data_IF_442172179692
#
_entry.id   IF_442172179692
#
_cell.length_a   1.000
_cell.length_b   1.000
_cell.length_c   1.000
_cell.angle_alpha   90.00
_cell.angle_beta   90.00
_cell.angle_gamma   90.00
#
_symmetry.space_group_name_H-M   'P 1'
#
loop_
_entity.id
_entity.type
_entity.pdbx_description
1 polymer ?
#
# COMPACT_ATOMS: atom_id res chain seq x y z
N UNK A 1 17.45 -6.27 -20.17
CA UNK A 1 16.34 -6.03 -19.68
C UNK A 1 15.28 -5.43 -21.22
N UNK A 2 14.65 -6.39 -21.49
CA UNK A 2 13.78 -5.91 -22.82
C UNK A 2 13.01 -5.15 -23.01
N UNK A 3 12.34 -4.35 -23.76
CA UNK A 3 11.54 -3.46 -23.83
C UNK A 3 10.33 -4.28 -23.64
N UNK A 4 8.88 -4.22 -22.45
CA UNK A 4 8.07 -4.42 -22.33
C UNK A 4 6.61 -3.93 -23.36
N UNK A 5 7.07 -3.39 -24.53
CA UNK A 5 6.09 -2.12 -24.79
C UNK A 5 6.59 -2.65 -26.59
N UNK A 6 5.94 -2.96 -27.35
CA UNK A 6 5.56 -3.33 -28.84
C UNK A 6 6.32 -1.83 -29.36
N UNK A 7 7.17 -1.58 -30.19
CA UNK A 7 8.02 -0.47 -30.70
C UNK A 7 6.79 0.25 -31.89
N UNK A 8 5.88 -0.47 -32.56
CA UNK A 8 5.27 -0.40 -33.62
C UNK A 8 3.95 0.26 -33.35
N UNK A 9 3.33 -0.39 -32.29
CA UNK A 9 1.75 0.71 -31.43
C UNK A 9 2.36 0.78 -30.41
N UNK A 10 3.31 0.78 -29.33
CA UNK A 10 3.47 1.48 -27.30
C UNK A 10 2.49 0.30 -26.80
N UNK A 11 1.79 -1.01 -27.42
CA UNK A 11 1.24 -1.35 -26.13
C UNK A 11 1.93 -2.22 -25.28
N UNK A 12 2.03 -2.26 -24.33
CA UNK A 12 2.63 -2.97 -23.14
C UNK A 12 2.42 -4.87 -23.15
N UNK A 13 2.94 -4.96 -23.32
CA UNK A 13 2.52 -7.18 -23.83
C UNK A 13 2.80 -7.34 -22.68
N UNK A 14 3.07 -7.27 -21.11
CA UNK A 14 2.85 -8.49 -20.67
C UNK A 14 2.46 -7.68 -19.14
N UNK A 15 0.96 -7.83 -19.20
CA UNK A 15 0.24 -7.03 -17.47
C UNK A 15 0.39 -8.31 -16.59
N UNK A 16 0.96 -7.63 -15.51
CA UNK A 16 0.88 -8.48 -14.16
C UNK A 16 -0.32 -8.96 -13.54
N UNK A 17 -0.63 -10.56 -13.13
CA UNK A 17 -1.58 -10.77 -12.65
C UNK A 17 -2.12 -9.73 -11.24
N UNK A 18 -3.33 -9.09 -11.40
CA UNK A 18 -4.03 -8.17 -10.32
C UNK A 18 -3.89 -7.00 -10.80
N UNK A 19 -3.23 -6.39 -11.91
CA UNK A 19 -3.58 -5.23 -12.44
C UNK A 19 -4.92 -5.37 -13.97
N UNK A 20 -5.67 -3.84 -13.74
CA UNK A 20 -6.57 -4.16 -15.06
C UNK A 20 -5.78 -3.08 -15.94
N UNK A 21 -4.74 -3.06 -16.40
CA UNK A 21 -4.63 -1.95 -17.31
C UNK A 21 -5.24 -1.75 -18.50
N UNK A 22 -5.95 -1.06 -19.32
CA UNK A 22 -6.13 -0.93 -20.79
C UNK A 22 -5.11 -0.08 -21.45
N UNK A 23 -4.66 -1.21 -22.57
CA UNK A 23 -3.95 -0.90 -23.48
C UNK A 23 -3.95 0.15 -24.08
N UNK A 24 -3.64 1.63 -24.22
CA UNK A 24 -3.79 2.85 -24.52
C UNK A 24 -3.35 3.09 -25.59
N UNK A 25 -3.30 2.83 -27.10
CA UNK A 25 -2.65 3.01 -28.43
C UNK A 25 -2.85 4.60 -28.50
N UNK A 26 -1.35 5.11 -28.23
CA UNK A 26 -1.27 6.92 -28.41
C UNK A 26 -1.26 6.87 -30.21
N UNK A 27 -1.31 6.13 -31.01
CA UNK A 27 -1.23 6.53 -32.14
C UNK A 27 -1.98 6.53 -33.23
N UNK A 28 -3.49 5.81 -32.61
CA UNK A 28 -4.51 5.67 -33.28
C UNK A 28 -5.66 7.04 -32.57
N UNK A 29 -5.44 7.93 -31.20
CA UNK A 29 -6.30 8.58 -30.30
C UNK A 29 -6.58 9.88 -31.52
N UNK A 30 -7.63 9.86 -32.02
CA UNK A 30 -8.49 10.90 -32.53
C UNK A 30 -9.08 11.75 -31.53
N UNK A 31 -9.67 12.32 -31.69
CA UNK A 31 -10.42 13.22 -30.59
C UNK A 31 -12.13 12.56 -30.42
N UNK A 32 -12.47 12.52 -31.45
CA UNK A 32 -13.51 11.41 -31.88
C UNK A 32 -13.39 10.15 -30.66
N UNK A 33 -12.23 9.83 -30.72
CA UNK A 33 -12.21 8.43 -30.11
C UNK A 33 -12.01 8.74 -28.21
N UNK A 34 -11.42 9.99 -27.83
CA UNK A 34 -11.83 10.64 -26.59
C UNK A 34 -12.65 10.80 -25.97
N UNK A 35 -13.79 11.12 -26.98
CA UNK A 35 -15.20 11.74 -26.61
C UNK A 35 -15.53 10.47 -26.03
N UNK A 36 -15.63 8.95 -26.42
CA UNK A 36 -16.25 7.94 -26.70
C UNK A 36 -15.64 7.06 -25.33
N UNK A 37 -14.72 7.46 -24.70
CA UNK A 37 -14.16 6.93 -23.50
C UNK A 37 -13.73 8.09 -22.06
N UNK A 38 -14.44 8.95 -22.79
CA UNK A 38 -15.18 10.05 -21.32
C UNK A 38 -16.38 9.31 -20.79
N UNK A 39 -15.98 9.02 -19.30
CA UNK A 39 -16.92 8.29 -18.33
C UNK A 39 -18.28 9.26 -18.35
N UNK A 40 -18.88 8.58 -18.49
CA UNK A 40 -20.74 8.70 -18.57
C UNK A 40 -20.99 9.42 -17.07
N UNK A 41 -22.08 9.92 -17.31
CA UNK A 41 -22.40 10.61 -15.73
C UNK A 41 -23.15 9.29 -14.50
N UNK A 42 -23.45 8.58 -15.51
CA UNK A 42 -23.99 7.53 -14.70
C UNK A 42 -22.80 6.21 -14.16
N UNK A 43 -21.76 6.41 -14.87
CA UNK A 43 -20.29 5.63 -14.63
C UNK A 43 -19.83 6.33 -13.06
N UNK A 44 -19.51 7.83 -13.13
CA UNK A 44 -19.15 8.37 -12.35
C UNK A 44 -19.62 8.57 -10.95
N UNK A 45 -21.27 8.57 -11.16
CA UNK A 45 -22.03 8.55 -9.64
C UNK A 45 -21.80 7.10 -9.48
N UNK A 46 -21.83 5.97 -10.38
CA UNK A 46 -21.72 4.58 -10.03
C UNK A 46 -20.29 4.89 -9.26
N UNK A 47 -19.01 4.93 -9.67
CA UNK A 47 -17.18 5.09 -8.89
C UNK A 47 -17.67 6.20 -7.70
N UNK A 48 -18.43 7.06 -7.48
CA UNK A 48 -18.01 7.80 -6.18
C UNK A 48 -18.96 7.17 -5.27
N UNK A 49 -20.44 6.34 -5.67
CA UNK A 49 -20.57 5.72 -4.48
C UNK A 49 -19.68 4.29 -3.90
N UNK A 50 -18.88 3.76 -5.02
CA UNK A 50 -18.20 3.04 -4.27
C UNK A 50 -16.56 3.56 -3.52
N UNK A 51 -16.42 4.29 -3.82
CA UNK A 51 -15.35 5.10 -3.52
C UNK A 51 -15.85 5.78 -1.94
N UNK A 52 -17.33 5.90 -1.84
CA UNK A 52 -17.47 6.74 -0.65
C UNK A 52 -17.76 5.26 0.25
N UNK A 53 -18.13 4.21 -0.36
CA UNK A 53 -18.62 3.10 0.47
C UNK A 53 -17.41 2.86 0.77
N UNK A 54 -16.15 2.58 0.25
CA UNK A 54 -14.54 2.33 0.27
C UNK A 54 -14.12 2.75 1.76
N UNK A 55 -14.46 4.33 1.60
CA UNK A 55 -14.07 5.49 2.63
C UNK A 55 -14.51 5.00 3.59
N UNK A 56 -15.74 4.59 3.48
CA UNK A 56 -16.47 4.62 5.00
C UNK A 56 -15.60 2.98 5.86
N UNK A 57 -15.30 2.64 5.24
CA UNK A 57 -14.69 1.49 5.76
C UNK A 57 -13.43 1.36 6.53
N UNK A 58 -12.83 2.55 5.72
CA UNK A 58 -11.40 1.96 5.89
C UNK A 58 -10.91 2.62 7.35
N UNK A 59 -11.50 3.51 8.17
CA UNK A 59 -10.98 3.40 9.74
C UNK A 59 -10.95 2.41 10.69
N UNK A 60 -12.10 1.31 10.36
CA UNK A 60 -12.29 -0.08 10.94
C UNK A 60 -10.78 -0.99 10.80
N UNK A 61 -11.17 -0.76 8.79
CA UNK A 61 -9.63 -1.37 8.45
C UNK A 61 -8.14 -0.96 8.81
N UNK A 62 -8.21 0.17 8.93
CA UNK A 62 -6.70 0.74 9.70
C UNK A 62 -6.83 0.58 10.78
N UNK A 63 -7.89 0.18 11.79
CA UNK A 63 -7.43 0.02 13.41
C UNK A 63 -7.10 -1.64 13.39
N UNK A 64 -7.35 -2.24 12.54
CA UNK A 64 -6.89 -3.90 12.36
C UNK A 64 -5.48 -3.85 12.23
N UNK A 65 -4.99 -3.16 10.87
CA UNK A 65 -3.53 -3.11 10.95
C UNK A 65 -2.74 -2.40 11.68
N UNK A 66 -3.34 -1.14 12.38
CA UNK A 66 -2.63 -0.47 13.94
C UNK A 66 -2.28 -1.33 14.86
N UNK A 67 -3.70 -2.19 15.19
CA UNK A 67 -3.35 -3.48 16.58
C UNK A 67 -2.52 -4.18 15.59
N UNK A 68 -2.38 -5.23 14.93
CA UNK A 68 -1.01 -6.23 14.47
C UNK A 68 0.02 -4.97 14.57
N UNK A 69 0.56 -3.97 13.84
CA UNK A 69 1.63 -3.30 14.29
C UNK A 69 1.76 -3.36 15.73
N UNK A 70 1.24 -2.67 16.50
CA UNK A 70 1.82 -2.78 17.87
C UNK A 70 1.75 -4.04 18.50
N UNK A 71 0.75 -5.06 18.46
CA UNK A 71 1.12 -6.56 18.50
C UNK A 71 2.55 -7.22 18.40
N UNK A 72 2.54 -7.26 16.93
CA UNK A 72 4.19 -7.28 16.28
C UNK A 72 5.44 -6.24 17.30
N UNK A 73 5.20 -5.33 16.86
CA UNK A 73 6.39 -3.84 17.76
C UNK A 73 6.37 -4.87 19.58
N UNK A 74 5.34 -5.06 20.20
CA UNK A 74 5.63 -5.88 21.47
C UNK A 74 6.48 -7.29 21.28
N UNK A 75 6.06 -7.53 20.91
CA UNK A 75 6.65 -9.24 20.21
C UNK A 75 7.84 -9.35 19.66
N UNK A 76 8.41 -8.16 18.76
CA UNK A 76 9.88 -7.60 18.86
C UNK A 76 10.47 -7.21 20.01
N UNK A 77 9.80 -6.35 20.63
CA UNK A 77 10.50 -5.85 22.21
C UNK A 77 10.41 -7.08 23.53
N UNK A 78 9.87 -7.79 23.63
CA UNK A 78 9.97 -8.95 23.80
C UNK A 78 11.06 -10.05 23.60
N UNK A 79 11.51 -10.17 22.56
CA UNK A 79 11.97 -11.37 22.05
C UNK A 79 13.50 -10.44 22.01
N UNK A 80 14.26 -9.26 21.86
CA UNK A 80 14.89 -8.82 22.22
C UNK A 80 15.00 -8.38 23.53
N UNK A 81 14.20 -8.21 24.25
CA UNK A 81 14.48 -7.89 26.00
C UNK A 81 15.06 -9.48 26.45
N UNK A 82 14.71 -10.46 25.92
CA UNK A 82 14.84 -11.88 26.12
C UNK A 82 16.43 -12.22 25.87
N UNK A 83 16.58 -12.00 24.42
CA UNK A 83 17.77 -12.07 23.77
C UNK A 83 19.21 -11.50 24.44
N UNK A 84 18.73 -10.39 24.85
CA UNK A 84 20.01 -9.73 25.41
C UNK A 84 19.70 -10.01 26.87
N UNK A 85 18.86 -10.31 27.75
CA UNK A 85 19.47 -10.86 28.81
C UNK A 85 20.24 -12.18 28.94
N UNK A 86 19.69 -13.32 28.43
CA UNK A 86 20.50 -14.47 27.86
C UNK A 86 22.16 -14.12 27.31
N UNK A 87 22.21 -13.16 26.90
CA UNK A 87 23.83 -12.77 26.47
C UNK A 87 24.53 -11.95 27.33
N UNK A 88 23.75 -11.34 28.36
CA UNK A 88 24.45 -10.82 29.66
C UNK A 88 24.37 -11.96 30.41
N UNK A 89 23.88 -12.68 30.66
CA UNK A 89 24.25 -13.79 31.70
C UNK A 89 25.62 -14.93 30.97
N UNK A 90 25.90 -14.88 29.73
CA UNK A 90 26.82 -15.63 28.64
C UNK A 90 28.14 -14.61 29.08
N UNK A 91 27.98 -13.21 28.70
CA UNK A 91 29.21 -12.73 28.39
C UNK A 91 29.34 -11.95 29.78
N UNK A 92 28.24 -11.64 30.53
CA UNK A 92 28.81 -10.92 31.57
C UNK A 92 28.51 -9.00 31.41
N UNK A 93 29.47 -8.76 32.19
CA UNK A 93 29.17 -6.77 32.00
C UNK A 93 30.07 -6.78 31.04
N UNK A 94 30.86 -7.33 30.07
CA UNK A 94 31.88 -7.20 29.02
C UNK A 94 31.25 -6.17 27.97
N UNK A 95 30.73 -6.84 27.33
CA UNK A 95 29.38 -6.15 26.51
C UNK A 95 28.95 -4.85 26.79
N UNK A 96 28.88 -4.14 26.50
CA UNK A 96 28.10 -3.03 26.06
C UNK A 96 26.58 -3.29 25.87
N UNK A 97 25.33 -2.81 26.66
CA UNK A 97 24.15 -3.15 26.27
C UNK A 97 23.86 -2.83 24.46
N UNK A 98 24.13 -2.12 23.80
CA UNK A 98 24.18 -1.68 22.42
C UNK A 98 24.77 -2.76 21.56
N UNK A 99 25.90 -3.27 21.98
CA UNK A 99 26.91 -4.82 21.45
C UNK A 99 26.09 -5.74 21.33
N UNK A 100 25.36 -6.27 22.53
CA UNK A 100 24.02 -7.21 23.11
C UNK A 100 23.32 -6.70 22.32
N UNK A 101 22.50 -6.21 22.43
CA UNK A 101 21.38 -5.79 21.19
C UNK A 101 21.84 -5.84 19.39
N UNK A 102 22.82 -5.70 18.66
CA UNK A 102 23.41 -5.76 17.37
C UNK A 102 23.62 -7.61 17.43
N UNK A 103 24.28 -7.75 18.26
CA UNK A 103 24.48 -9.28 18.64
C UNK A 103 22.66 -10.17 18.58
N UNK A 104 22.60 -10.00 19.35
CA UNK A 104 20.60 -10.27 19.19
C UNK A 104 20.02 -10.45 17.97
N UNK A 105 20.32 -9.38 17.46
CA UNK A 105 19.67 -9.09 16.08
C UNK A 105 20.48 -10.19 14.57
N UNK A 106 21.66 -10.49 15.27
CA UNK A 106 22.35 -11.14 14.53
C UNK A 106 22.62 -12.50 14.45
N UNK A 107 22.37 -12.89 16.19
CA UNK A 107 22.44 -14.50 16.22
C UNK A 107 20.81 -15.32 16.54
N UNK A 108 19.90 -14.41 17.06
CA UNK A 108 18.91 -14.71 17.64
C UNK A 108 17.94 -14.87 17.01
N UNK A 109 17.50 -16.26 16.50
CA UNK A 109 16.32 -16.14 15.80
C UNK A 109 14.72 -15.97 15.41
N UNK A 110 14.61 -15.42 16.85
CA UNK A 110 13.51 -15.30 17.72
C UNK A 110 13.34 -13.98 17.39
N UNK A 111 14.29 -13.44 17.59
CA UNK A 111 15.14 -11.83 17.57
C UNK A 111 14.52 -11.28 15.74
N UNK A 112 15.25 -11.94 15.18
CA UNK A 112 15.44 -12.08 13.26
C UNK A 112 13.68 -12.12 12.98
N UNK A 113 13.10 -13.40 13.37
CA UNK A 113 11.59 -13.48 13.01
C UNK A 113 10.45 -11.99 13.70
N UNK A 114 10.79 -11.87 14.70
CA UNK A 114 10.02 -10.99 15.53
C UNK A 114 9.84 -9.38 14.71
N UNK A 115 11.36 -9.48 14.04
CA UNK A 115 11.80 -8.12 13.58
C UNK A 115 11.15 -7.92 12.17
N UNK A 116 11.36 -9.33 11.03
CA UNK A 116 10.52 -9.28 10.10
C UNK A 116 8.93 -9.04 10.23
N UNK A 117 8.43 -9.82 11.15
CA UNK A 117 6.88 -9.62 11.46
C UNK A 117 6.57 -8.29 11.81
N UNK A 118 7.12 -7.52 12.64
CA UNK A 118 7.38 -6.07 12.39
C UNK A 118 7.15 -5.25 11.54
N UNK A 119 8.53 -5.51 11.06
CA UNK A 119 8.15 -4.93 9.48
C UNK A 119 7.48 -5.26 8.35
N UNK A 120 6.88 -6.36 8.16
CA UNK A 120 6.05 -6.64 7.39
C UNK A 120 4.90 -5.88 7.84
N UNK A 121 3.98 -5.93 9.59
CA UNK A 121 3.09 -5.45 9.93
C UNK A 121 3.35 -3.89 9.35
N UNK A 122 4.42 -3.25 9.85
CA UNK A 122 4.68 -1.49 8.98
C UNK A 122 4.41 -1.64 7.88
N UNK A 123 4.71 -2.36 6.81
CA UNK A 123 4.72 -2.20 5.13
C UNK A 123 2.98 -2.35 5.52
N UNK A 124 1.97 -3.03 5.77
CA UNK A 124 0.64 -3.40 5.44
C UNK A 124 -0.09 -2.23 5.96
N UNK A 125 0.49 -1.81 7.31
CA UNK A 125 -0.22 -0.49 7.63
C UNK A 125 -0.10 0.87 6.75
N UNK A 126 1.23 0.84 6.66
CA UNK A 126 1.57 1.94 5.47
C UNK A 126 0.92 2.36 4.02
N UNK A 127 0.99 0.77 3.60
CA UNK A 127 0.00 0.58 2.52
C UNK A 127 -1.20 1.03 3.12
N UNK A 128 -1.79 0.22 3.94
CA UNK A 128 -3.37 0.40 3.70
C UNK A 128 -3.55 2.40 4.01
N UNK A 129 -2.48 2.94 5.09
CA UNK A 129 -3.03 4.70 5.12
C UNK A 129 -2.34 5.23 3.93
N UNK A 130 -1.74 5.05 3.04
CA UNK A 130 -1.67 5.80 1.65
C UNK A 130 -3.39 4.87 0.71
N UNK A 131 -3.50 4.21 0.54
CA UNK A 131 -4.78 3.32 -0.07
C UNK A 131 -6.01 4.21 0.44
N UNK A 132 -6.05 4.32 1.98
CA UNK A 132 -7.38 5.23 2.00
C UNK A 132 -7.47 6.60 1.89
N UNK A 133 -5.82 7.45 2.15
CA UNK A 133 -5.78 8.55 1.65
C UNK A 133 -6.08 8.50 -0.18
N UNK A 134 -5.77 7.72 -0.81
CA UNK A 134 -5.93 7.50 -2.57
C UNK A 134 -7.38 7.34 -2.53
N UNK A 135 -7.97 7.09 -2.23
CA UNK A 135 -9.78 6.62 -2.11
C UNK A 135 -10.01 8.22 -1.66
N UNK A 136 -9.91 8.65 -0.35
CA UNK A 136 -10.01 10.22 0.00
C UNK A 136 -10.33 11.10 -0.89
N UNK A 137 -9.17 11.00 -1.87
CA UNK A 137 -8.66 12.20 -2.66
C UNK A 137 -9.15 11.77 -4.19
N UNK A 138 -9.63 10.47 -4.54
CA UNK A 138 -10.77 9.75 -5.87
C UNK A 138 -12.23 10.20 -5.13
N UNK A 139 -12.91 10.32 -4.24
CA UNK A 139 -13.84 11.15 -3.45
C UNK A 139 -14.08 11.96 -4.03
N UNK A 140 -13.04 13.01 -3.30
CA UNK A 140 -13.23 14.62 -3.96
C UNK A 140 -12.83 14.46 -5.13
N UNK A 141 -12.20 14.30 -6.19
CA UNK A 141 -11.84 14.41 -7.94
C UNK A 141 -13.31 14.01 -8.10
N UNK A 142 -14.20 12.56 -8.11
CA UNK A 142 -15.64 12.28 -8.44
C UNK A 142 -16.19 13.03 -8.13
N UNK A 143 -16.37 13.63 -7.22
CA UNK A 143 -17.33 14.66 -6.07
C UNK A 143 -17.58 15.94 -7.34
N UNK A 144 -16.46 17.04 -7.80
CA UNK A 144 -15.47 17.94 -8.51
C UNK A 144 -16.31 17.76 -10.36
N UNK A 145 -15.80 16.34 -10.94
CA UNK A 145 -16.22 16.08 -11.89
C UNK A 145 -17.51 15.76 -11.92
N UNK A 146 -18.67 14.80 -11.07
CA UNK A 146 -20.07 14.67 -11.48
C UNK A 146 -20.67 16.60 -11.13
N UNK A 147 -20.01 17.02 -10.77
CA UNK A 147 -20.86 18.81 -10.45
C UNK A 147 -20.83 19.10 -11.64
N UNK A 148 -19.84 19.15 -12.12
CA UNK A 148 -19.09 19.76 -13.69
C UNK A 148 -20.48 19.40 -14.61
N UNK A 149 -20.27 17.81 -14.67
CA UNK A 149 -21.22 17.42 -15.97
C UNK A 149 -22.29 17.71 -15.33
N UNK A 150 -23.09 17.86 -14.33
CA UNK A 150 -24.38 17.85 -14.08
C UNK A 150 -25.25 19.74 -14.27
N UNK A 151 -23.84 20.50 -14.44
CA UNK A 151 -23.95 21.80 -14.62
C UNK A 151 -23.90 21.84 -16.27
N UNK A 152 -23.52 21.17 -16.89
CA UNK A 152 -23.11 21.28 -18.18
C UNK A 152 -24.29 20.58 -19.07
N UNK A 153 -25.15 19.54 -18.19
CA UNK A 153 -26.25 19.11 -19.00
C UNK A 153 -27.13 20.56 -18.87
N UNK A 154 -27.84 20.09 -20.10
CA UNK A 154 -28.46 21.43 -20.25
C UNK A 154 -30.43 21.68 -19.85
#
# INVERSE_FOLDING_TARGET
>A
MADDADPTTGQVVAIPEGFDTVPLNIAVLDEHWLIQWTPTLPQIIGALSMARAKNLMAPAALDGFRRKLRTAEREKNLAVGLAVHRLREEFGNRPTMTELRDLAYALDDRVIAAAEAYDSAWLEYEYAKDFADAVATDVTLLQSIAKKMKEEQP
#
